data_IF_308571233296
#
_entry.id   IF_308571233296
#
_cell.length_a   1.000
_cell.length_b   1.000
_cell.length_c   1.000
_cell.angle_alpha   90.00
_cell.angle_beta   90.00
_cell.angle_gamma   90.00
#
_symmetry.space_group_name_H-M   'P 1'
#
loop_
_entity.id
_entity.type
_entity.pdbx_description
1 polymer ?
#
# COMPACT_ATOMS: atom_id res chain seq x y z
N UNK A 1 -9.73 -6.76 -12.05
CA UNK A 1 -9.92 -6.96 -11.12
C UNK A 1 -8.72 -5.95 -10.30
N UNK A 2 -8.38 -5.10 -9.23
CA UNK A 2 -7.58 -4.52 -8.50
C UNK A 2 -7.77 -4.60 -7.40
N UNK A 3 -5.96 -4.73 -6.61
CA UNK A 3 -5.71 -4.53 -5.21
C UNK A 3 -5.45 -3.04 -5.20
N UNK A 4 -6.09 -2.59 -3.66
CA UNK A 4 -5.83 -1.45 -3.28
C UNK A 4 -4.62 -1.53 -2.17
N UNK A 5 -3.51 -0.40 -2.75
CA UNK A 5 -2.80 0.08 -0.94
C UNK A 5 -2.72 1.40 -0.73
N UNK A 6 -3.04 1.53 0.70
CA UNK A 6 -2.78 3.03 1.07
C UNK A 6 -2.16 2.98 2.01
N UNK A 7 -1.13 3.82 1.75
CA UNK A 7 -0.44 4.61 2.71
C UNK A 7 -0.41 5.66 3.48
N UNK A 8 0.04 5.71 4.92
CA UNK A 8 0.09 6.64 5.58
C UNK A 8 0.87 7.14 6.77
N UNK A 9 0.88 8.05 6.74
CA UNK A 9 2.47 9.02 7.20
C UNK A 9 2.20 8.45 8.60
N UNK A 10 3.39 8.83 9.22
CA UNK A 10 3.58 8.61 10.90
C UNK A 10 2.74 9.11 11.76
N UNK A 11 1.53 10.23 11.48
CA UNK A 11 0.37 11.54 11.69
C UNK A 11 -0.57 10.62 11.45
N UNK A 12 -0.98 9.21 10.89
CA UNK A 12 -1.59 8.46 10.32
C UNK A 12 -2.83 9.57 9.23
N UNK A 13 -2.18 9.95 8.52
CA UNK A 13 -2.54 11.32 7.08
C UNK A 13 -2.12 10.12 6.05
N UNK A 14 -3.22 9.61 5.50
CA UNK A 14 -3.15 9.60 3.82
C UNK A 14 -2.30 10.27 3.25
N UNK A 15 -0.85 9.52 2.79
CA UNK A 15 -0.32 10.18 1.70
C UNK A 15 0.20 9.31 -0.19
N UNK A 16 -0.77 8.17 0.43
CA UNK A 16 -0.54 7.71 -1.05
C UNK A 16 -2.22 6.76 -1.49
N UNK A 17 -2.31 6.29 -2.67
CA UNK A 17 -3.42 5.74 -2.82
C UNK A 17 -2.73 5.04 -4.09
N UNK A 18 -2.79 3.70 -4.22
CA UNK A 18 -1.86 2.78 -4.92
C UNK A 18 -3.21 1.40 -5.26
N UNK A 19 -3.58 1.94 -6.90
CA UNK A 19 -3.61 0.46 -7.67
C UNK A 19 -3.17 -0.41 -8.44
N UNK A 20 -3.14 -1.78 -7.91
CA UNK A 20 -2.37 -2.53 -8.61
C UNK A 20 -3.35 -3.87 -9.47
N UNK A 21 -3.24 -3.88 -11.15
CA UNK A 21 -3.70 -4.71 -11.78
C UNK A 21 -3.84 -6.22 -11.75
N UNK A 22 -4.77 -6.96 -12.35
CA UNK A 22 -4.44 -8.23 -11.92
C UNK A 22 -3.16 -8.54 -12.93
N UNK A 23 -2.83 -7.56 -13.92
CA UNK A 23 -1.33 -8.14 -14.90
C UNK A 23 -0.57 -7.34 -14.54
N UNK A 24 -0.51 -6.80 -13.22
CA UNK A 24 0.87 -6.22 -12.58
C UNK A 24 1.00 -4.78 -12.58
N UNK A 25 0.13 -3.96 -13.73
CA UNK A 25 0.25 -2.74 -13.63
C UNK A 25 -0.12 -1.76 -12.40
N UNK A 26 0.88 -1.14 -12.26
CA UNK A 26 0.93 0.14 -10.93
C UNK A 26 0.29 1.22 -11.43
N UNK A 27 -0.32 1.63 -10.64
CA UNK A 27 -0.86 3.63 -10.65
C UNK A 27 -1.08 4.17 -8.36
N UNK A 28 0.55 4.91 -8.72
CA UNK A 28 0.30 5.19 -7.28
C UNK A 28 0.09 6.56 -7.39
N UNK A 29 -0.35 7.01 -6.30
CA UNK A 29 -1.06 8.63 -6.55
C UNK A 29 -0.68 8.94 -5.23
N UNK A 30 0.68 10.12 -5.67
CA UNK A 30 0.68 10.95 -4.07
C UNK A 30 -0.13 11.94 -3.60
N UNK A 31 -0.59 12.09 -2.29
CA UNK A 31 -1.44 13.22 -1.73
C UNK A 31 -0.84 13.76 -1.25
N UNK A 32 -1.63 15.34 -0.94
CA UNK A 32 -1.28 16.25 -0.09
C UNK A 32 -2.23 15.52 1.31
N UNK A 33 -1.85 16.67 2.50
CA UNK A 33 -2.61 16.36 3.21
C UNK A 33 -4.27 16.66 3.17
N UNK A 34 -4.64 17.01 2.30
CA UNK A 34 -5.92 17.42 2.33
C UNK A 34 -6.73 16.30 0.98
N UNK A 35 -5.99 15.04 0.69
CA UNK A 35 -6.14 14.33 0.10
C UNK A 35 -6.37 14.53 -1.81
N UNK A 36 -5.37 16.14 -2.38
CA UNK A 36 -5.49 16.17 -3.72
C UNK A 36 -4.02 15.58 -4.17
N UNK A 37 -3.98 15.04 -5.53
CA UNK A 37 -2.86 14.01 -6.04
C UNK A 37 -2.12 15.39 -6.49
N UNK A 38 -0.62 15.19 -5.59
CA UNK A 38 0.60 15.83 -6.00
C UNK A 38 0.92 15.33 -7.47
N UNK A 39 1.43 13.79 -7.43
CA UNK A 39 2.01 13.13 -8.34
C UNK A 39 1.80 11.88 -8.56
N UNK A 40 1.43 11.04 -9.83
CA UNK A 40 0.91 10.42 -9.98
C UNK A 40 2.21 9.31 -10.62
N UNK A 41 2.30 8.01 -10.37
CA UNK A 41 3.49 7.23 -10.93
C UNK A 41 3.55 6.02 -10.99
N UNK A 42 3.70 5.14 -11.79
CA UNK A 42 3.90 3.34 -11.91
C UNK A 42 4.62 2.68 -11.25
N UNK A 43 5.40 3.36 -9.52
CA UNK A 43 6.31 2.84 -9.18
C UNK A 43 5.55 2.31 -7.58
N UNK A 44 5.56 0.96 -6.64
CA UNK A 44 4.64 0.79 -5.88
C UNK A 44 5.41 1.63 -4.29
N UNK A 45 6.70 0.98 -4.38
CA UNK A 45 7.93 1.73 -3.68
C UNK A 45 8.77 3.16 -3.85
N UNK A 46 8.40 3.55 -2.61
CA UNK A 46 8.92 5.19 -2.44
C UNK A 46 10.49 4.95 -1.81
N UNK A 47 11.77 5.21 -2.86
CA UNK A 47 12.53 4.64 -2.41
C UNK A 47 13.48 6.16 -1.19
N UNK A 48 12.43 7.10 -1.11
CA UNK A 48 12.53 8.45 -0.13
C UNK A 48 11.94 8.63 1.39
N UNK A 49 10.92 8.01 1.02
CA UNK A 49 9.92 7.12 2.29
C UNK A 49 9.18 5.45 2.21
N UNK A 50 10.65 4.82 2.49
CA UNK A 50 10.04 3.48 2.74
C UNK A 50 9.63 3.04 3.68
N UNK A 51 8.18 2.59 3.50
CA UNK A 51 7.32 1.78 4.20
C UNK A 51 7.49 0.43 4.68
N UNK A 52 6.89 0.47 6.11
CA UNK A 52 7.32 -1.00 6.95
C UNK A 52 6.58 -2.39 6.31
N UNK A 53 6.12 -2.20 5.55
CA UNK A 53 5.43 -3.14 4.88
C UNK A 53 5.73 -3.15 3.57
N UNK A 54 6.84 -2.14 2.89
CA UNK A 54 7.37 -2.07 1.58
C UNK A 54 8.11 -3.88 0.90
N UNK A 55 8.43 -4.43 2.22
CA UNK A 55 8.94 -5.48 1.80
C UNK A 55 7.87 -7.14 2.77
N UNK A 56 6.65 -6.59 2.76
CA UNK A 56 6.08 -7.80 3.19
C UNK A 56 6.15 -7.84 2.08
N UNK A 57 5.67 -9.58 1.49
CA UNK A 57 5.04 -10.61 0.10
C UNK A 57 3.63 -10.04 -0.04
N UNK A 58 3.69 -8.76 -0.90
CA UNK A 58 2.33 -8.55 -1.24
C UNK A 58 1.54 -9.68 -1.67
N UNK A 59 0.92 -10.78 -0.51
CA UNK A 59 -0.02 -11.46 -1.54
C UNK A 59 -1.66 -11.06 -0.89
N UNK A 60 -1.97 -10.61 -2.15
CA UNK A 60 -3.54 -10.46 -1.99
C UNK A 60 -4.20 -11.22 -1.46
N UNK A 61 -3.95 -12.96 -1.45
CA UNK A 61 -4.51 -13.65 -0.45
C UNK A 61 -4.17 -13.85 0.75
N UNK A 62 -2.78 -13.53 0.95
CA UNK A 62 -2.68 -14.12 2.38
C UNK A 62 -2.77 -13.01 3.07
N UNK A 63 -3.49 -11.26 2.86
CA UNK A 63 -3.53 -11.01 4.25
C UNK A 63 -4.49 -11.40 5.36
N UNK A 64 -5.20 -11.74 4.73
CA UNK A 64 -5.91 -13.34 5.43
C UNK A 64 -4.81 -14.31 6.39
N UNK A 65 -4.07 -15.00 5.60
CA UNK A 65 -3.05 -15.44 6.67
C UNK A 65 -2.21 -15.03 7.62
N UNK A 66 -1.74 -14.09 7.11
CA UNK A 66 -1.01 -13.48 8.52
C UNK A 66 -1.75 -13.12 9.53
N UNK A 67 -3.02 -12.27 9.24
CA UNK A 67 -4.17 -12.08 10.51
C UNK A 67 -4.40 -13.30 10.80
N UNK A 68 -4.81 -14.64 10.32
CA UNK A 68 -5.02 -15.47 11.35
C UNK A 68 -3.76 -16.48 12.16
N UNK A 69 -3.07 -16.48 11.80
CA UNK A 69 -1.42 -16.61 12.12
C UNK A 69 -1.14 -15.70 13.40
N UNK A 70 -1.44 -14.86 13.49
CA UNK A 70 -1.31 -13.62 14.37
C UNK A 70 -2.59 -13.92 15.89
N UNK A 71 -3.44 -14.27 15.20
CA UNK A 71 -4.61 -14.72 16.30
C UNK A 71 -5.20 -16.04 16.87
N UNK A 72 -4.05 -17.04 16.41
CA UNK A 72 -3.74 -18.65 16.81
C UNK A 72 -2.64 -19.08 17.81
N UNK A 73 -2.09 -17.55 18.23
CA UNK A 73 -1.16 -17.73 19.58
C UNK A 73 -1.72 -17.25 20.73
N UNK A 74 -2.90 -18.17 20.97
CA UNK A 74 -3.68 -17.91 22.49
C UNK A 74 -4.75 -19.86 22.61
#
# INVERSE_FOLDING_TARGET
MFAVLERFNQQGIKINHIEISADGDVKNQYLDNQGNVLLTTDEVKDQNDPQLYDDLPFNPDGFEIILQKANTQK
#
